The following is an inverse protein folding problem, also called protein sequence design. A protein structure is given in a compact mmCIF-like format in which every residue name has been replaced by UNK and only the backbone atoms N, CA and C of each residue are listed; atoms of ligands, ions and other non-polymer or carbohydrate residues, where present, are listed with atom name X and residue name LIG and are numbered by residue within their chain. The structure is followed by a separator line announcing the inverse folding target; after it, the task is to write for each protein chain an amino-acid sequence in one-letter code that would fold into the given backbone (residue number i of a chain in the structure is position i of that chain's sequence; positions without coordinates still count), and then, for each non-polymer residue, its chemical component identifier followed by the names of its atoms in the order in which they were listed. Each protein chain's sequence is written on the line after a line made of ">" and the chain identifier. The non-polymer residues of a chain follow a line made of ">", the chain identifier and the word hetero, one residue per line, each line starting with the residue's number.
data_IF_722433171225
#
_entry.id   IF_722433171225
#
_cell.length_a   1.000
_cell.length_b   1.000
_cell.length_c   1.000
_cell.angle_alpha   90.00
_cell.angle_beta   90.00
_cell.angle_gamma   90.00
#
_symmetry.space_group_name_H-M   'P 1'
#
loop_
_entity.id
_entity.type
_entity.pdbx_description
1 polymer ?
#
# COMPACT_ATOMS: atom_id res chain seq x y z
N UNK A 1 -24.94 19.18 -10.36
CA UNK A 1 -24.11 19.22 -9.01
C UNK A 1 -24.73 18.38 -8.10
N UNK A 2 -25.61 18.36 -7.91
CA UNK A 2 -26.14 17.10 -6.73
C UNK A 2 -25.70 15.88 -6.70
N UNK A 3 -26.00 15.48 -7.70
CA UNK A 3 -25.57 14.04 -8.35
C UNK A 3 -23.65 14.03 -8.99
N UNK A 4 -23.02 14.92 -9.16
CA UNK A 4 -21.65 15.39 -9.67
C UNK A 4 -20.93 15.18 -8.09
N UNK A 5 -21.71 15.63 -7.44
CA UNK A 5 -20.42 15.47 -5.96
C UNK A 5 -20.78 14.23 -5.47
N UNK A 6 -21.81 13.58 -5.59
CA UNK A 6 -21.96 12.20 -4.93
C UNK A 6 -21.31 10.92 -5.59
N UNK A 7 -21.15 11.51 -7.35
CA UNK A 7 -20.28 10.83 -7.96
C UNK A 7 -18.74 10.97 -7.95
N UNK A 8 -18.11 12.00 -7.27
CA UNK A 8 -17.18 12.28 -7.65
C UNK A 8 -16.62 11.54 -5.72
N UNK A 9 -17.02 11.64 -4.45
CA UNK A 9 -16.93 10.90 -3.75
C UNK A 9 -16.85 9.51 -4.10
N UNK A 10 -17.56 8.87 -4.63
CA UNK A 10 -17.90 7.22 -5.09
C UNK A 10 -16.75 7.28 -5.48
N UNK A 11 -15.78 8.08 -7.11
CA UNK A 11 -14.63 7.95 -7.44
C UNK A 11 -13.89 8.02 -6.79
N UNK A 12 -13.83 8.97 -6.07
CA UNK A 12 -12.38 8.72 -4.90
C UNK A 12 -12.03 7.89 -4.01
N UNK A 13 -13.34 7.30 -3.36
CA UNK A 13 -12.94 6.18 -2.58
C UNK A 13 -12.77 4.98 -3.27
N UNK A 14 -13.55 4.76 -4.70
CA UNK A 14 -12.64 3.64 -5.74
C UNK A 14 -11.07 3.71 -5.96
N UNK A 15 -10.63 5.12 -6.42
CA UNK A 15 -9.62 5.71 -6.54
C UNK A 15 -8.51 5.16 -5.30
N UNK A 16 -9.45 5.24 -3.98
CA UNK A 16 -8.36 4.68 -2.84
C UNK A 16 -7.95 4.01 -2.51
N UNK A 17 -9.24 3.09 -2.73
CA UNK A 17 -9.34 1.73 -2.82
C UNK A 17 -8.43 0.90 -3.50
N UNK A 18 -8.50 1.46 -4.94
CA UNK A 18 -7.11 0.97 -6.28
C UNK A 18 -6.22 1.82 -5.88
N UNK A 19 -5.76 2.58 -5.33
CA UNK A 19 -3.93 3.37 -4.85
C UNK A 19 -3.98 2.10 -3.36
N UNK A 20 -4.55 1.94 -2.52
CA UNK A 20 -4.10 1.01 -1.39
C UNK A 20 -4.05 -0.18 -1.68
N UNK A 21 -4.84 -1.24 -2.56
CA UNK A 21 -3.49 -2.17 -3.10
C UNK A 21 -2.72 -1.90 -3.83
N UNK A 22 -2.63 -1.14 -4.33
CA UNK A 22 -1.64 -0.92 -5.18
C UNK A 22 0.09 -0.38 -4.80
N UNK A 23 -0.22 0.00 -3.22
CA UNK A 23 1.48 0.33 -2.51
C UNK A 23 1.58 -1.19 -1.97
N UNK A 24 0.82 -2.24 -1.38
CA UNK A 24 1.24 -3.73 -1.14
C UNK A 24 2.25 -4.09 -2.36
N UNK A 25 1.41 -3.90 -3.78
CA UNK A 25 1.90 -4.46 -5.01
C UNK A 25 3.38 -3.59 -5.19
N UNK A 26 3.68 -2.91 -4.69
CA UNK A 26 4.83 -1.61 -4.83
C UNK A 26 5.83 -2.50 -4.33
N UNK A 27 5.08 -2.28 -2.78
CA UNK A 27 6.44 -3.00 -1.83
C UNK A 27 7.09 -4.51 -2.09
N UNK A 28 6.11 -5.38 -2.67
CA UNK A 28 6.69 -6.58 -3.05
C UNK A 28 7.20 -6.47 -4.12
N UNK A 29 7.14 -5.81 -5.14
CA UNK A 29 7.98 -5.63 -6.27
C UNK A 29 9.07 -5.03 -5.90
N UNK A 30 9.40 -3.64 -5.09
CA UNK A 30 10.47 -3.60 -4.56
C UNK A 30 11.19 -4.48 -3.69
N UNK A 31 10.71 -5.27 -3.35
CA UNK A 31 11.46 -6.43 -2.31
C UNK A 31 12.14 -7.52 -2.92
N UNK A 32 11.92 -7.61 -4.47
CA UNK A 32 12.14 -8.93 -5.75
C UNK A 32 12.87 -8.18 -6.06
N UNK A 33 13.94 -6.86 -6.01
CA UNK A 33 14.94 -5.94 -6.55
C UNK A 33 16.47 -6.29 -5.54
N UNK A 34 17.16 -6.61 -6.04
CA UNK A 34 18.06 -6.82 -5.41
C UNK A 34 19.12 -6.10 -4.53
N UNK A 35 18.65 -4.43 -4.51
CA UNK A 35 19.36 -3.28 -4.52
C UNK A 35 18.53 -3.27 -3.04
N UNK A 36 17.41 -2.61 -3.59
CA UNK A 36 15.88 -2.47 -3.25
C UNK A 36 15.45 -3.36 -1.87
N UNK A 37 15.27 -4.19 -2.03
CA UNK A 37 14.94 -5.34 -1.24
C UNK A 37 15.43 -5.46 0.18
N UNK A 38 16.68 -5.81 0.67
CA UNK A 38 18.00 -5.81 1.27
C UNK A 38 17.53 -4.23 2.57
N UNK A 39 17.38 -3.05 1.70
CA UNK A 39 17.09 -2.02 2.67
C UNK A 39 15.62 -2.01 3.18
N UNK A 40 14.33 -2.46 2.32
CA UNK A 40 12.82 -3.07 2.72
C UNK A 40 12.83 -3.73 3.66
N UNK A 41 13.95 -4.93 3.78
CA UNK A 41 13.69 -6.04 4.81
C UNK A 41 14.90 -5.52 6.19
N UNK A 42 15.26 -4.59 6.02
CA UNK A 42 15.76 -3.92 7.17
C UNK A 42 14.87 -3.70 8.82
N UNK A 43 15.67 -4.48 9.60
CA UNK A 43 14.77 -4.57 10.81
C UNK A 43 14.12 -3.25 11.41
N UNK A 44 14.78 -1.63 11.20
CA UNK A 44 14.28 -0.88 11.37
C UNK A 44 13.21 0.37 10.51
N UNK A 45 12.87 -0.64 9.51
CA UNK A 45 12.09 -0.26 8.68
C UNK A 45 11.03 -0.93 8.23
N UNK A 46 11.57 -2.57 8.13
CA UNK A 46 10.34 -3.45 7.71
C UNK A 46 8.70 -3.32 8.74
N UNK A 47 8.89 -2.65 9.63
CA UNK A 47 7.72 -2.76 10.77
C UNK A 47 6.86 -1.61 9.92
N UNK A 48 7.33 -0.24 9.77
CA UNK A 48 6.69 0.36 9.44
C UNK A 48 6.26 0.30 7.79
N UNK A 49 7.29 -0.15 7.28
CA UNK A 49 6.35 -0.53 5.92
C UNK A 49 5.57 -1.70 5.76
N UNK A 50 5.64 -2.74 6.40
CA UNK A 50 4.51 -3.54 6.48
C UNK A 50 3.19 -3.77 7.17
N UNK A 51 3.26 -1.90 8.01
CA UNK A 51 2.08 -1.52 8.37
C UNK A 51 1.28 -0.65 7.36
N UNK A 52 1.54 0.15 6.34
CA UNK A 52 1.15 0.68 5.08
C UNK A 52 1.25 -0.26 3.71
N UNK A 53 1.78 -1.27 3.66
CA UNK A 53 1.57 -2.18 2.77
C UNK A 53 0.40 -3.15 3.10
N UNK A 54 0.12 -3.10 4.58
CA UNK A 54 -1.23 -4.19 4.89
C UNK A 54 -0.58 -5.25 5.72
N UNK A 55 0.69 -5.79 5.31
CA UNK A 55 1.18 -6.96 5.37
C UNK A 55 1.70 -7.42 7.02
N UNK A 56 1.07 -6.62 7.96
CA UNK A 56 1.16 -7.03 9.07
C UNK A 56 0.02 -7.74 9.44
N UNK A 57 0.20 -9.67 9.38
CA UNK A 57 0.12 -10.82 9.69
C UNK A 57 0.75 -11.55 10.10
N UNK A 58 1.56 -10.93 11.12
CA UNK A 58 2.35 -12.20 12.10
C UNK A 58 1.55 -11.90 13.72
N UNK A 59 1.02 -12.45 13.52
CA UNK A 59 0.71 -13.22 15.18
C UNK A 59 1.09 -14.51 14.77
N UNK A 60 2.55 -14.66 15.60
CA UNK A 60 3.36 -15.38 16.47
C UNK A 60 3.97 -14.92 17.55
#
# INVERSE_FOLDING_TARGET
>A
MKHSFIGFGLESVGILFLFGDFFGTIVLFLRSFPIIGPILKHPAIEPYINRVAGLDTLPV
#
